data_IF_000920464540
#
_entry.id   IF_000920464540
#
_cell.length_a   1.000
_cell.length_b   1.000
_cell.length_c   1.000
_cell.angle_alpha   90.00
_cell.angle_beta   90.00
_cell.angle_gamma   90.00
#
_symmetry.space_group_name_H-M   'P 1'
#
loop_
_entity.id
_entity.type
_entity.pdbx_description
1 polymer ?
#
# COMPACT_ATOMS: atom_id res chain seq x y z
N UNK A 1 3.49 -32.68 -30.41
CA UNK A 1 3.45 -31.44 -29.31
C UNK A 1 4.91 -30.95 -29.35
N UNK A 2 5.14 -29.65 -29.60
CA UNK A 2 6.28 -29.26 -29.24
C UNK A 2 6.40 -29.00 -28.17
N UNK A 3 7.75 -29.52 -27.03
CA UNK A 3 8.03 -29.64 -25.84
C UNK A 3 7.52 -28.41 -25.15
N UNK A 4 7.30 -28.38 -24.18
CA UNK A 4 6.76 -27.08 -23.04
C UNK A 4 8.81 -26.40 -22.42
N UNK A 5 8.26 -25.30 -22.80
CA UNK A 5 9.49 -24.79 -22.26
C UNK A 5 10.12 -24.68 -20.59
N UNK A 6 10.59 -25.15 -19.85
CA UNK A 6 11.28 -25.08 -18.91
C UNK A 6 11.81 -23.76 -18.12
N UNK A 7 10.56 -22.96 -17.41
CA UNK A 7 11.11 -21.70 -17.09
C UNK A 7 11.46 -21.83 -15.21
N UNK A 8 12.25 -21.23 -14.98
CA UNK A 8 13.07 -20.97 -13.26
C UNK A 8 12.55 -19.43 -13.07
N UNK A 9 11.45 -19.55 -11.73
CA UNK A 9 11.19 -18.49 -11.58
C UNK A 9 11.88 -17.99 -10.15
N UNK A 10 12.87 -16.79 -10.42
CA UNK A 10 13.61 -16.21 -8.58
C UNK A 10 12.47 -15.04 -7.66
N UNK A 11 11.48 -15.83 -7.33
CA UNK A 11 10.38 -14.42 -7.32
C UNK A 11 10.59 -14.85 -5.71
N UNK A 12 10.66 -14.15 -4.37
CA UNK A 12 9.86 -13.90 -3.03
C UNK A 12 8.56 -13.73 -3.18
N UNK A 13 8.05 -14.89 -2.39
CA UNK A 13 6.68 -14.96 -2.76
C UNK A 13 6.09 -14.35 -1.04
N UNK A 14 6.42 -13.61 -0.42
CA UNK A 14 6.45 -13.16 1.08
C UNK A 14 5.87 -11.51 0.74
N UNK A 15 5.90 -10.59 -0.42
CA UNK A 15 5.33 -9.62 -0.45
C UNK A 15 4.48 -9.69 -1.17
N UNK A 16 3.39 -8.38 -1.52
CA UNK A 16 2.56 -8.34 -2.39
C UNK A 16 2.99 -8.21 -3.45
N UNK A 17 4.09 -6.77 -3.84
CA UNK A 17 4.65 -6.63 -5.04
C UNK A 17 5.46 -7.91 -5.84
N UNK A 18 5.76 -8.88 -4.95
CA UNK A 18 6.11 -9.85 -5.88
C UNK A 18 4.89 -11.07 -6.57
N UNK A 19 4.25 -11.24 -5.40
CA UNK A 19 2.81 -12.18 -5.61
C UNK A 19 1.92 -11.31 -6.59
N UNK A 20 2.33 -10.15 -6.39
CA UNK A 20 1.37 -9.25 -8.11
C UNK A 20 2.23 -9.59 -9.90
N UNK A 21 3.59 -10.05 -9.66
CA UNK A 21 4.36 -10.18 -10.39
C UNK A 21 3.97 -11.58 -10.72
N UNK A 22 4.49 -12.49 -10.45
CA UNK A 22 3.46 -14.11 -10.17
C UNK A 22 2.06 -13.72 -11.37
N UNK A 23 1.25 -12.90 -10.36
CA UNK A 23 0.02 -13.46 -11.07
C UNK A 23 0.02 -12.78 -12.26
N UNK A 24 0.71 -11.90 -12.86
CA UNK A 24 1.05 -11.61 -14.20
C UNK A 24 1.67 -12.53 -15.33
N UNK A 25 2.69 -13.24 -14.47
CA UNK A 25 3.84 -14.68 -15.32
C UNK A 25 2.35 -15.84 -15.57
N UNK A 26 1.36 -15.86 -14.54
CA UNK A 26 0.45 -16.95 -14.42
C UNK A 26 -0.32 -16.63 -15.62
N UNK A 27 -1.42 -15.64 -15.34
CA UNK A 27 -2.36 -15.10 -16.70
C UNK A 27 -0.98 -15.07 -17.98
N UNK A 28 0.01 -14.62 -18.22
CA UNK A 28 0.67 -15.52 -19.20
C UNK A 28 0.77 -16.85 -19.94
N UNK A 29 1.37 -17.67 -18.57
CA UNK A 29 1.56 -19.14 -18.90
C UNK A 29 0.32 -19.77 -19.12
N UNK A 30 -0.68 -19.47 -18.81
CA UNK A 30 -2.40 -19.65 -18.80
C UNK A 30 -2.71 -19.48 -19.71
N UNK A 31 -2.35 -18.48 -20.39
CA UNK A 31 -3.16 -18.01 -21.91
C UNK A 31 -2.08 -18.81 -23.13
N UNK A 32 -0.75 -19.24 -23.08
CA UNK A 32 -0.28 -19.36 -24.07
C UNK A 32 0.03 -21.27 -23.64
N UNK A 33 0.60 -21.90 -22.91
CA UNK A 33 0.47 -22.65 -22.17
C UNK A 33 1.58 -23.87 -22.57
N UNK A 34 2.25 -22.81 -22.50
CA UNK A 34 4.02 -23.49 -23.61
C UNK A 34 5.23 -23.77 -22.52
N UNK A 35 4.71 -23.36 -20.99
CA UNK A 35 5.87 -23.05 -20.30
C UNK A 35 5.31 -24.45 -19.23
N UNK A 36 6.61 -24.98 -18.46
CA UNK A 36 6.51 -25.47 -17.18
C UNK A 36 7.64 -24.99 -16.50
N UNK A 37 6.78 -24.39 -15.10
CA UNK A 37 7.15 -23.35 -14.17
C UNK A 37 7.86 -23.78 -13.05
N UNK A 38 9.14 -23.44 -12.62
CA UNK A 38 9.61 -24.13 -11.58
C UNK A 38 10.22 -23.07 -10.51
N UNK A 39 8.90 -22.76 -9.37
CA UNK A 39 9.21 -21.87 -8.79
C UNK A 39 9.55 -22.29 -7.41
N UNK A 40 10.67 -22.26 -6.80
CA UNK A 40 10.72 -22.31 -5.53
C UNK A 40 10.49 -21.43 -4.39
N UNK A 41 10.22 -21.73 -2.74
CA UNK A 41 10.35 -20.98 -1.84
C UNK A 41 11.41 -20.10 -1.33
N UNK A 42 11.23 -18.69 -1.63
CA UNK A 42 11.96 -17.74 -1.48
C UNK A 42 11.99 -16.47 -0.71
N UNK A 43 12.54 -16.40 0.31
CA UNK A 43 12.62 -15.28 0.77
C UNK A 43 13.46 -13.81 0.42
N UNK A 44 12.94 -12.38 1.02
CA UNK A 44 13.86 -11.30 0.22
C UNK A 44 15.16 -10.98 0.80
N UNK A 45 16.47 -11.32 0.26
CA UNK A 45 17.62 -11.26 0.57
C UNK A 45 18.13 -12.73 0.61
N UNK A 46 17.45 -13.59 0.06
CA UNK A 46 18.22 -14.69 0.04
C UNK A 46 19.24 -15.60 -0.66
N UNK A 47 20.35 -16.30 -0.49
CA UNK A 47 21.57 -16.80 -1.32
C UNK A 47 20.64 -17.17 -2.44
N UNK A 48 21.36 -17.12 -3.49
CA UNK A 48 21.30 -18.28 -5.02
C UNK A 48 21.18 -19.48 -4.04
N UNK A 49 19.98 -20.11 -5.12
CA UNK A 49 19.20 -21.53 -4.89
C UNK A 49 20.59 -22.84 -5.12
N UNK A 50 21.07 -23.45 -4.56
CA UNK A 50 22.01 -24.40 -5.37
C UNK A 50 21.57 -25.41 -6.51
N UNK A 51 20.28 -25.27 -7.00
CA UNK A 51 19.59 -26.14 -7.89
C UNK A 51 20.01 -25.09 -9.07
N UNK A 52 19.96 -23.88 -8.91
CA UNK A 52 20.17 -22.56 -10.06
C UNK A 52 21.74 -23.25 -11.40
N UNK A 53 22.47 -23.52 -10.23
CA UNK A 53 23.76 -24.08 -11.08
C UNK A 53 23.70 -25.52 -12.16
N UNK A 54 22.71 -25.99 -11.66
CA UNK A 54 22.67 -27.06 -12.31
C UNK A 54 21.45 -27.17 -13.60
N UNK A 55 20.41 -25.98 -13.55
CA UNK A 55 19.45 -25.77 -14.13
C UNK A 55 19.67 -25.66 -15.33
N UNK A 56 19.02 -27.02 -16.10
CA UNK A 56 18.85 -27.04 -17.47
C UNK A 56 17.46 -26.72 -18.33
N UNK A 57 16.88 -25.83 -17.90
CA UNK A 57 16.02 -25.21 -18.71
C UNK A 57 16.24 -24.43 -19.56
N UNK A 58 14.90 -23.31 -20.30
CA UNK A 58 15.28 -22.93 -21.13
C UNK A 58 15.29 -21.48 -20.79
N UNK A 59 14.87 -20.85 -19.83
CA UNK A 59 15.00 -19.71 -19.12
C UNK A 59 14.69 -19.14 -17.71
N UNK A 60 14.95 -17.95 -17.72
CA UNK A 60 14.40 -17.22 -16.09
C UNK A 60 14.26 -15.94 -15.99
N UNK A 61 13.10 -16.13 -15.29
CA UNK A 61 12.38 -14.20 -14.66
C UNK A 61 13.09 -14.37 -13.43
N UNK A 62 13.61 -13.21 -12.93
CA UNK A 62 14.31 -12.93 -11.41
C UNK A 62 13.86 -11.26 -11.12
N UNK A 63 14.16 -11.58 -9.40
CA UNK A 63 14.72 -10.22 -8.76
C UNK A 63 15.66 -10.26 -8.54
N UNK A 64 16.76 -9.73 -9.20
CA UNK A 64 18.11 -9.72 -9.16
C UNK A 64 18.37 -8.63 -8.01
N UNK A 65 18.27 -8.94 -6.98
CA UNK A 65 18.70 -7.98 -5.85
C UNK A 65 19.69 -7.93 -4.78
N UNK A 66 20.48 -9.17 -5.56
CA UNK A 66 22.20 -9.01 -4.85
C UNK A 66 23.12 -9.35 -6.16
N UNK A 67 24.37 -9.13 -5.31
CA UNK A 67 25.36 -9.46 -6.74
C UNK A 67 25.29 -10.86 -6.47
N UNK A 68 24.96 -11.56 -5.72
CA UNK A 68 25.41 -13.19 -5.19
C UNK A 68 24.30 -13.59 -6.34
N UNK A 69 23.00 -13.53 -6.75
CA UNK A 69 21.80 -13.39 -7.52
C UNK A 69 22.59 -13.35 -8.93
N UNK A 70 23.24 -12.01 -9.06
CA UNK A 70 23.56 -11.67 -10.44
C UNK A 70 24.72 -12.34 -10.99
N UNK A 71 25.55 -13.19 -9.83
CA UNK A 71 26.49 -13.82 -10.95
C UNK A 71 25.73 -15.15 -10.93
N UNK A 72 25.44 -15.92 -10.24
CA UNK A 72 24.71 -17.39 -9.95
C UNK A 72 23.80 -17.25 -11.25
N UNK A 73 22.85 -16.10 -12.01
CA UNK A 73 22.18 -16.41 -13.21
C UNK A 73 22.94 -15.93 -14.33
N UNK A 74 23.80 -15.23 -13.96
CA UNK A 74 24.75 -14.92 -15.50
C UNK A 74 25.61 -16.53 -16.02
N UNK A 75 26.04 -17.35 -14.69
CA UNK A 75 26.31 -18.55 -14.85
C UNK A 75 25.58 -19.53 -15.42
N UNK A 76 24.02 -19.21 -15.53
CA UNK A 76 23.47 -20.15 -16.54
C UNK A 76 23.70 -20.13 -17.89
N UNK A 77 24.11 -19.08 -18.20
CA UNK A 77 23.63 -18.41 -20.11
C UNK A 77 22.42 -18.90 -20.60
N UNK A 78 21.72 -18.84 -19.87
CA UNK A 78 20.49 -18.94 -20.31
C UNK A 78 19.68 -17.80 -21.04
N UNK A 79 18.57 -17.57 -21.28
CA UNK A 79 18.01 -15.86 -21.23
C UNK A 79 17.52 -15.97 -20.15
N UNK A 80 17.45 -14.72 -19.80
CA UNK A 80 16.76 -14.24 -18.68
C UNK A 80 15.92 -12.91 -18.70
N UNK A 81 15.09 -12.49 -17.80
CA UNK A 81 14.25 -10.96 -18.10
C UNK A 81 14.57 -10.58 -16.33
N UNK A 82 15.30 -9.87 -15.70
CA UNK A 82 15.00 -8.88 -14.30
C UNK A 82 13.93 -8.27 -14.05
N UNK A 83 13.51 -8.68 -13.01
CA UNK A 83 12.03 -7.60 -12.50
C UNK A 83 12.49 -7.24 -11.44
N UNK A 84 13.92 -6.71 -11.15
CA UNK A 84 14.44 -5.72 -9.83
C UNK A 84 14.71 -4.54 -10.03
N UNK A 85 14.72 -3.59 -9.07
CA UNK A 85 15.40 -2.60 -9.21
C UNK A 85 17.08 -2.01 -9.23
N UNK A 86 17.73 -3.25 -8.91
CA UNK A 86 18.65 -3.25 -8.50
C UNK A 86 19.50 -3.07 -9.98
N UNK A 87 19.58 -3.77 -10.70
CA UNK A 87 20.09 -3.41 -12.13
C UNK A 87 22.17 -4.17 -11.88
N UNK A 88 21.72 -5.19 -11.29
CA UNK A 88 22.90 -6.24 -11.09
C UNK A 88 23.59 -6.29 -12.36
N UNK A 89 23.12 -7.02 -13.35
CA UNK A 89 22.94 -7.11 -14.48
C UNK A 89 22.82 -6.37 -15.78
N UNK A 90 23.59 -5.60 -16.33
CA UNK A 90 23.71 -5.23 -17.59
C UNK A 90 23.32 -5.74 -18.78
N UNK A 91 22.71 -5.44 -19.60
CA UNK A 91 22.58 -5.54 -21.31
C UNK A 91 21.50 -6.76 -20.92
N UNK A 92 20.86 -7.51 -20.33
CA UNK A 92 19.87 -7.63 -20.16
C UNK A 92 18.24 -7.32 -20.06
N UNK A 93 17.17 -7.92 -20.34
CA UNK A 93 15.81 -7.04 -20.62
C UNK A 93 15.64 -7.17 -18.90
N UNK A 94 14.58 -5.67 -18.92
CA UNK A 94 13.95 -5.54 -17.53
C UNK A 94 13.18 -5.19 -17.64
N UNK A 95 12.13 -5.43 -16.57
CA UNK A 95 10.41 -4.55 -16.51
C UNK A 95 10.59 -4.60 -14.92
N UNK A 96 9.82 -3.22 -14.76
CA UNK A 96 9.56 -2.67 -13.18
C UNK A 96 8.61 -1.69 -13.54
N UNK A 97 8.18 -1.47 -12.41
CA UNK A 97 6.83 -0.64 -11.91
C UNK A 97 7.55 1.20 -11.90
N UNK A 98 7.20 2.34 -12.96
CA UNK A 98 7.57 3.24 -12.96
C UNK A 98 7.67 4.17 -10.93
N UNK A 99 8.56 4.20 -10.46
CA UNK A 99 8.90 4.48 -9.26
C UNK A 99 8.54 6.47 -8.79
N UNK A 100 8.75 6.74 -10.36
CA UNK A 100 8.75 8.42 -10.30
C UNK A 100 7.32 8.48 -10.16
N UNK A 101 6.53 7.79 -10.95
CA UNK A 101 4.96 7.96 -11.28
C UNK A 101 4.18 7.52 -9.79
N UNK A 102 4.64 6.30 -9.23
CA UNK A 102 4.57 6.34 -7.76
C UNK A 102 4.78 7.10 -6.96
N UNK A 103 5.56 7.89 -7.01
CA UNK A 103 6.08 9.27 -5.83
C UNK A 103 4.63 9.83 -6.25
N UNK A 104 4.89 10.20 -7.55
CA UNK A 104 3.83 11.50 -8.00
C UNK A 104 2.54 11.60 -7.72
N UNK A 105 1.97 10.04 -7.80
CA UNK A 105 0.19 9.55 -6.99
C UNK A 105 0.42 10.10 -5.55
N UNK A 106 1.35 9.54 -5.21
CA UNK A 106 1.80 9.65 -3.59
C UNK A 106 1.55 11.57 -2.83
N UNK A 107 2.53 12.23 -3.96
CA UNK A 107 2.80 13.46 -3.70
C UNK A 107 1.34 14.21 -3.97
N UNK A 108 0.34 14.31 -5.48
CA UNK A 108 -0.33 14.73 -5.28
C UNK A 108 -1.48 14.55 -4.45
N UNK A 109 -1.36 13.02 -4.00
CA UNK A 109 -2.91 12.08 -2.81
C UNK A 109 -2.47 13.23 -1.26
N UNK A 110 -1.36 13.73 -1.51
CA UNK A 110 -1.42 14.19 0.20
C UNK A 110 -1.29 15.57 -0.09
N UNK A 111 -0.63 16.45 -1.01
CA UNK A 111 -0.68 17.81 -1.22
C UNK A 111 -1.97 18.31 -1.97
N UNK A 112 -3.20 17.55 -2.59
CA UNK A 112 -4.72 17.92 -2.69
C UNK A 112 -5.65 17.86 -1.67
N UNK A 113 -4.54 17.06 -0.50
CA UNK A 113 -5.49 17.17 0.77
C UNK A 113 -4.94 18.28 1.66
N UNK A 114 -4.43 19.07 1.11
CA UNK A 114 -3.61 20.37 1.87
C UNK A 114 -2.49 20.32 2.68
N UNK A 115 -2.01 19.37 2.59
CA UNK A 115 -0.53 19.23 3.54
C UNK A 115 0.33 20.15 2.98
N UNK A 116 0.81 20.99 4.20
CA UNK A 116 1.84 21.79 3.57
C UNK A 116 3.28 21.21 4.32
N UNK A 117 3.21 20.38 4.98
CA UNK A 117 4.81 19.64 5.43
C UNK A 117 4.55 18.17 4.83
N UNK A 118 5.51 17.85 4.09
CA UNK A 118 5.34 16.52 3.67
C UNK A 118 6.64 15.76 3.99
N UNK A 119 6.56 14.74 3.84
CA UNK A 119 8.15 13.69 4.50
C UNK A 119 8.03 12.38 3.31
N UNK A 120 9.07 11.87 3.68
CA UNK A 120 9.16 10.16 3.26
C UNK A 120 10.12 9.57 4.51
N UNK A 121 9.78 8.49 4.44
CA UNK A 121 10.40 7.48 5.53
C UNK A 121 10.94 6.14 4.53
N UNK A 122 11.95 6.73 4.33
CA UNK A 122 12.88 5.89 3.08
C UNK A 122 13.56 4.01 3.60
N UNK A 123 14.12 3.64 2.74
CA UNK A 123 14.87 2.03 3.20
C UNK A 123 16.16 2.25 2.13
N UNK A 124 17.58 3.33 2.36
CA UNK A 124 18.64 3.66 1.13
C UNK A 124 19.25 2.58 0.74
N UNK A 125 19.37 1.24 0.95
CA UNK A 125 19.77 0.55 0.30
C UNK A 125 19.13 -0.33 -0.90
N UNK A 126 17.68 1.00 -1.18
CA UNK A 126 17.14 -0.21 -2.60
C UNK A 126 16.72 1.03 -3.42
N UNK A 127 17.04 0.81 -4.66
CA UNK A 127 17.03 1.70 -5.58
C UNK A 127 15.30 2.61 -5.47
N UNK A 128 14.71 1.51 -5.51
CA UNK A 128 13.28 2.01 -6.00
C UNK A 128 13.00 2.82 -4.83
N UNK A 129 13.38 3.11 -3.47
CA UNK A 129 13.21 3.47 -2.66
C UNK A 129 13.79 5.00 -2.67
N UNK A 130 14.96 4.54 -2.95
CA UNK A 130 15.73 6.23 -3.59
C UNK A 130 15.10 7.76 -4.66
N UNK A 131 14.60 6.43 -5.45
CA UNK A 131 14.05 7.26 -7.02
C UNK A 131 12.50 7.26 -6.13
N UNK A 132 11.89 6.88 -5.47
CA UNK A 132 10.67 7.43 -5.03
C UNK A 132 11.20 8.40 -3.86
N UNK A 133 12.09 8.72 -3.20
CA UNK A 133 12.46 9.47 -2.46
C UNK A 133 12.84 11.15 -3.00
N UNK A 134 13.90 10.30 -4.20
CA UNK A 134 14.01 11.97 -5.24
C UNK A 134 12.67 12.34 -5.89
N UNK A 135 11.84 11.80 -6.21
CA UNK A 135 10.97 12.25 -7.07
C UNK A 135 10.07 12.92 -6.26
N UNK A 136 9.35 12.62 -5.38
CA UNK A 136 8.82 13.00 -4.11
C UNK A 136 9.39 14.26 -3.88
N UNK A 137 10.30 14.44 -3.35
CA UNK A 137 10.67 15.58 -2.64
C UNK A 137 11.07 16.85 -3.67
N UNK A 138 11.17 16.43 -5.43
CA UNK A 138 10.95 17.38 -6.04
C UNK A 138 9.36 17.77 -6.38
N UNK A 139 8.53 16.86 -6.21
CA UNK A 139 7.32 17.25 -6.46
C UNK A 139 6.76 18.48 -5.45
N UNK A 140 7.46 18.09 -4.07
CA UNK A 140 7.06 18.92 -2.73
C UNK A 140 7.52 20.00 -2.71
N UNK A 141 8.88 20.19 -3.13
CA UNK A 141 9.66 21.19 -3.87
C UNK A 141 8.53 22.31 -4.59
N UNK A 142 8.34 21.71 -6.07
CA UNK A 142 7.53 22.44 -6.99
C UNK A 142 6.26 22.83 -6.64
N UNK A 143 5.62 22.30 -5.21
CA UNK A 143 4.71 22.69 -4.74
C UNK A 143 4.36 23.79 -3.75
N UNK A 144 6.14 24.05 -3.09
CA UNK A 144 6.45 24.83 -2.32
C UNK A 144 6.29 24.69 -1.10
N UNK A 145 5.93 23.10 -0.65
CA UNK A 145 5.75 22.81 0.39
C UNK A 145 7.26 22.08 1.22
N UNK A 146 6.83 22.12 2.04
CA UNK A 146 8.12 21.94 3.32
C UNK A 146 8.33 20.11 3.35
N UNK A 147 9.68 19.87 2.82
CA UNK A 147 10.02 18.49 2.53
C UNK A 147 11.11 18.06 3.91
N UNK A 148 10.31 16.96 4.31
CA UNK A 148 11.12 16.27 5.71
C UNK A 148 11.71 14.45 5.46
N UNK A 149 12.71 13.77 6.00
CA UNK A 149 12.88 12.97 5.36
C UNK A 149 13.67 12.06 6.59
N UNK A 150 13.53 10.89 6.68
CA UNK A 150 13.75 9.51 7.19
C UNK A 150 14.16 8.29 6.55
N UNK A 151 15.53 8.12 7.02
CA UNK A 151 16.33 6.75 6.39
C UNK A 151 16.03 6.03 7.35
N UNK A 152 15.71 4.77 6.91
CA UNK A 152 15.59 3.78 8.32
C UNK A 152 17.32 3.25 8.19
N UNK A 153 17.38 2.44 9.22
CA UNK A 153 18.43 1.57 9.39
C UNK A 153 18.44 0.13 8.45
N UNK A 154 19.18 0.10 7.69
CA UNK A 154 19.23 -0.90 6.45
C UNK A 154 18.99 -2.56 7.16
N UNK A 155 17.77 -2.95 6.89
CA UNK A 155 17.77 -4.10 7.59
C UNK A 155 18.67 -5.28 7.18
N UNK A 156 19.29 -5.58 5.79
CA UNK A 156 20.11 -6.38 5.36
C UNK A 156 21.94 -6.12 6.21
N UNK A 157 21.86 -5.00 6.56
CA UNK A 157 23.31 -4.74 7.66
C UNK A 157 23.67 -5.30 8.36
N UNK A 158 25.12 -5.81 9.03
CA UNK A 158 25.27 -6.40 10.51
C UNK A 158 24.62 -5.27 11.27
N UNK A 159 24.76 -5.77 12.65
CA UNK A 159 24.39 -4.45 13.58
C UNK A 159 22.82 -4.56 13.36
N UNK A 160 22.05 -4.31 12.42
CA UNK A 160 20.29 -4.22 12.20
C UNK A 160 20.07 -4.28 13.80
N UNK A 161 19.48 -3.34 14.28
CA UNK A 161 18.34 -3.55 15.56
C UNK A 161 16.97 -2.50 15.07
N UNK A 162 15.92 -3.61 15.01
CA UNK A 162 14.45 -3.69 15.01
C UNK A 162 13.72 -2.17 16.23
N UNK A 163 14.81 -2.83 17.42
CA UNK A 163 14.05 -1.61 18.69
C UNK A 163 14.71 -0.39 18.34
N UNK A 164 16.18 -0.16 17.44
CA UNK A 164 16.90 0.87 17.53
C UNK A 164 16.34 1.66 16.41
N UNK A 165 15.76 1.04 14.98
CA UNK A 165 15.38 1.60 14.07
C UNK A 165 13.65 2.39 14.58
N UNK A 166 12.98 1.61 15.40
CA UNK A 166 11.70 2.07 15.83
C UNK A 166 12.26 3.66 17.11
N UNK A 167 13.02 3.04 18.07
CA UNK A 167 13.40 4.56 18.67
C UNK A 167 13.55 6.03 17.34
N UNK A 168 14.49 5.21 17.26
CA UNK A 168 14.73 6.68 15.80
C UNK A 168 13.50 7.40 15.28
N UNK A 169 13.19 6.50 14.50
CA UNK A 169 11.44 6.60 14.01
C UNK A 169 10.60 7.50 14.82
N UNK A 170 10.55 6.88 15.87
CA UNK A 170 9.85 7.32 17.14
C UNK A 170 10.20 9.15 17.38
N UNK A 171 11.41 9.31 17.59
CA UNK A 171 12.27 10.26 17.61
C UNK A 171 11.73 11.37 16.39
N UNK A 172 11.84 10.61 15.53
CA UNK A 172 11.88 11.39 14.27
C UNK A 172 10.76 12.17 14.34
N UNK A 173 9.34 11.33 14.14
CA UNK A 173 7.77 11.95 14.24
C UNK A 173 7.80 12.82 14.89
N UNK A 174 7.89 12.67 16.53
CA UNK A 174 7.76 13.61 17.34
C UNK A 174 8.40 15.29 17.29
N UNK A 175 9.18 15.40 16.21
CA UNK A 175 9.81 16.54 15.78
C UNK A 175 9.37 16.81 14.60
N UNK A 176 8.21 16.20 13.80
CA UNK A 176 8.23 16.79 12.71
C UNK A 176 6.49 17.92 13.02
N UNK A 177 6.82 18.76 12.31
CA UNK A 177 5.74 19.89 12.48
C UNK A 177 4.62 19.17 12.03
N UNK A 178 3.36 19.32 12.72
CA UNK A 178 1.97 18.69 12.24
C UNK A 178 0.77 20.33 11.41
N UNK A 179 0.28 19.62 10.90
CA UNK A 179 0.01 18.22 10.17
C UNK A 179 0.87 17.97 9.22
N UNK A 180 0.94 16.69 8.91
CA UNK A 180 2.37 16.10 8.14
C UNK A 180 2.04 14.81 7.52
N UNK A 181 1.52 15.13 5.92
CA UNK A 181 1.74 13.98 5.49
C UNK A 181 2.68 13.19 5.11
N UNK A 182 3.29 11.65 5.04
CA UNK A 182 3.82 10.82 4.91
C UNK A 182 3.72 9.98 4.05
N UNK A 183 5.00 10.04 2.84
CA UNK A 183 4.94 9.09 1.85
C UNK A 183 6.28 7.79 2.77
N UNK A 184 5.63 6.76 3.11
CA UNK A 184 6.44 5.40 3.45
C UNK A 184 6.78 4.91 1.45
N UNK A 185 7.82 4.14 2.00
CA UNK A 185 8.24 3.70 0.82
C UNK A 185 8.00 2.56 0.59
N UNK A 186 7.45 1.76 1.33
CA UNK A 186 5.91 0.70 0.96
C UNK A 186 5.21 0.11 2.20
N UNK A 187 4.72 -0.50 1.98
CA UNK A 187 3.37 -0.65 3.46
C UNK A 187 3.67 -1.36 4.51
N UNK A 188 4.80 -2.30 4.60
CA UNK A 188 5.03 -2.44 5.82
C UNK A 188 5.94 -1.36 6.65
N UNK A 189 6.82 -0.44 6.12
CA UNK A 189 7.03 0.46 6.14
C UNK A 189 6.12 1.82 6.86
N UNK A 190 4.96 1.33 6.34
CA UNK A 190 3.64 2.77 6.68
C UNK A 190 3.34 1.56 8.02
N UNK A 191 3.18 0.74 7.82
CA UNK A 191 2.63 -0.13 8.87
C UNK A 191 3.19 0.23 9.97
N UNK A 192 5.32 0.41 10.33
CA UNK A 192 5.85 0.87 11.13
C UNK A 192 4.94 2.16 11.84
N UNK A 193 5.23 2.82 11.00
CA UNK A 193 4.84 4.43 11.24
C UNK A 193 3.55 4.55 11.99
N UNK A 194 2.62 3.51 11.46
CA UNK A 194 1.03 3.79 11.81
C UNK A 194 0.73 3.26 13.27
N UNK A 195 1.84 1.96 13.26
CA UNK A 195 1.91 1.35 15.07
C UNK A 195 2.87 2.30 16.31
N UNK A 196 3.89 3.30 15.60
CA UNK A 196 4.69 3.52 16.34
C UNK A 196 3.34 5.49 16.65
N UNK A 197 2.90 5.67 15.77
CA UNK A 197 1.97 7.10 15.86
C UNK A 197 1.07 6.41 16.92
N UNK A 198 0.32 5.33 16.82
CA UNK A 198 -1.02 4.79 17.85
C UNK A 198 0.07 4.69 19.44
N UNK A 199 1.32 4.05 19.37
CA UNK A 199 1.61 3.84 20.71
C UNK A 199 2.08 5.26 21.25
N UNK A 200 2.93 6.39 20.91
CA UNK A 200 3.12 7.50 20.89
C UNK A 200 2.05 8.21 20.92
N UNK A 201 0.36 8.53 21.09
CA UNK A 201 -0.74 8.83 21.57
C UNK A 201 -0.57 10.04 20.25
N UNK A 202 -0.11 9.57 18.79
CA UNK A 202 -0.26 10.55 17.42
C UNK A 202 -1.46 10.47 16.97
N UNK A 203 -2.23 11.18 16.45
CA UNK A 203 -3.61 11.12 16.02
C UNK A 203 -2.94 10.89 14.61
N UNK A 204 -3.76 9.99 13.63
CA UNK A 204 -3.74 9.40 12.16
C UNK A 204 -5.48 9.49 11.67
N UNK A 205 -5.09 10.58 11.10
CA UNK A 205 -4.38 11.59 9.98
C UNK A 205 -4.07 12.60 9.76
N UNK A 206 -4.85 12.99 11.51
CA UNK A 206 -5.36 14.35 11.31
C UNK A 206 -3.91 15.00 11.94
N UNK A 207 -2.68 14.01 12.87
CA UNK A 207 -1.45 14.88 12.89
C UNK A 207 -0.39 14.63 12.32
N UNK A 208 -0.74 13.41 11.63
CA UNK A 208 0.32 12.38 10.55
C UNK A 208 -0.60 11.99 10.08
N UNK A 209 -0.66 12.11 8.77
CA UNK A 209 -1.00 11.05 7.36
C UNK A 209 0.06 10.26 6.79
N UNK A 210 -0.57 8.70 6.65
CA UNK A 210 0.29 8.13 6.05
C UNK A 210 0.23 7.45 4.67
N UNK A 211 0.69 7.39 3.76
CA UNK A 211 0.42 6.69 2.39
C UNK A 211 1.69 5.31 2.35
N UNK A 212 1.45 3.83 1.86
CA UNK A 212 2.25 3.48 1.62
C UNK A 212 2.27 3.20 0.12
N UNK A 213 2.98 1.98 -0.29
CA UNK A 213 2.92 1.47 -1.71
C UNK A 213 3.13 -0.02 -1.24
N UNK A 214 2.30 -0.55 -2.66
CA UNK A 214 2.37 -2.04 -2.61
C UNK A 214 1.01 -2.31 -2.83
N UNK A 215 -0.18 -1.71 -1.66
CA UNK A 215 -1.10 -2.13 -1.55
C UNK A 215 -1.86 -3.52 -1.24
N UNK A 216 -0.37 -4.04 -0.20
CA UNK A 216 -1.21 -5.48 -0.04
C UNK A 216 -2.31 -5.53 0.91
N UNK A 217 -3.40 -5.77 0.83
CA UNK A 217 -4.81 -5.69 0.89
C UNK A 217 -5.18 -6.11 2.25
N UNK A 218 -4.05 -7.23 2.65
CA UNK A 218 -4.41 -7.76 4.28
C UNK A 218 -3.50 -7.20 4.84
N UNK A 219 -2.56 -6.46 4.91
CA UNK A 219 -1.35 -5.62 5.29
C UNK A 219 -2.49 -4.49 6.11
N UNK A 220 -2.69 -3.66 4.85
CA UNK A 220 -3.05 -2.32 4.59
C UNK A 220 -4.45 -2.22 5.35
N UNK A 221 -5.53 -3.43 5.46
CA UNK A 221 -6.72 -3.91 6.55
C UNK A 221 -6.21 -3.96 7.68
N UNK A 222 -5.23 -4.53 8.16
CA UNK A 222 -4.57 -4.96 9.59
C UNK A 222 -4.52 -3.57 9.98
N UNK A 223 -3.45 -3.18 9.44
CA UNK A 223 -3.59 -1.64 10.21
C UNK A 223 -4.45 -0.89 10.65
N UNK A 224 -4.16 -0.28 11.68
CA UNK A 224 -4.86 1.11 12.46
C UNK A 224 -4.59 1.98 12.48
N UNK A 225 -5.03 2.80 11.94
CA UNK A 225 -6.18 3.03 11.08
C UNK A 225 -5.67 2.56 9.92
N UNK A 226 -6.88 1.52 9.32
CA UNK A 226 -6.77 1.23 7.54
C UNK A 226 -5.58 2.22 6.88
N UNK A 227 -4.83 1.43 6.23
CA UNK A 227 -3.58 2.24 5.76
C UNK A 227 -3.98 2.24 3.79
N UNK A 228 -4.08 3.72 3.75
CA UNK A 228 -3.71 4.11 2.47
C UNK A 228 -2.37 4.00 1.54
N UNK A 229 -3.13 2.98 0.06
CA UNK A 229 -1.35 2.56 -0.14
C UNK A 229 -1.51 3.52 -1.82
N UNK A 230 -0.34 2.93 -2.96
CA UNK A 230 -0.49 3.77 -3.81
C UNK A 230 -0.59 2.04 -4.80
N UNK A 231 -0.96 1.82 -5.63
CA UNK A 231 -1.19 0.50 -6.74
C UNK A 231 -0.42 0.47 -7.73
N UNK A 232 1.07 -0.14 -7.43
CA UNK A 232 1.96 -0.44 -8.70
C UNK A 232 1.18 -1.51 -9.40
N UNK A 233 1.82 -1.23 -10.94
CA UNK A 233 0.83 -2.36 -12.09
C UNK A 233 1.68 -3.76 -12.32
N UNK A 234 1.67 -4.61 -10.58
CA UNK A 234 2.58 -5.09 -10.42
C UNK A 234 1.94 -6.57 -11.49
N UNK A 235 0.82 -6.46 -11.78
CA UNK A 235 0.73 -7.75 -12.79
C UNK A 235 1.09 -7.63 -14.11
N UNK A 236 1.05 -6.52 -14.62
CA UNK A 236 0.85 -6.51 -15.83
C UNK A 236 2.51 -6.17 -16.10
N UNK A 237 3.52 -5.63 -15.00
CA UNK A 237 4.79 -6.17 -14.89
C UNK A 237 5.26 -7.60 -15.40
N UNK A 238 4.24 -8.14 -14.52
CA UNK A 238 5.04 -10.09 -14.41
C UNK A 238 4.25 -10.34 -16.40
N UNK A 239 3.40 -10.26 -16.21
CA UNK A 239 2.98 -10.32 -17.99
C UNK A 239 3.52 -10.38 -18.65
N UNK A 240 4.07 -8.80 -18.65
CA UNK A 240 5.25 -8.40 -19.71
C UNK A 240 6.94 -8.96 -19.78
N UNK A 241 7.27 -9.19 -18.41
CA UNK A 241 8.54 -10.17 -18.24
C UNK A 241 8.22 -11.36 -19.18
N UNK A 242 6.93 -12.01 -18.83
CA UNK A 242 7.00 -13.68 -19.33
C UNK A 242 7.32 -13.57 -20.60
N UNK A 243 6.03 -12.22 -21.55
CA UNK A 243 6.27 -12.25 -22.64
C UNK A 243 7.47 -11.64 -23.23
N UNK A 244 8.43 -11.11 -22.99
CA UNK A 244 10.03 -11.06 -22.79
C UNK A 244 11.17 -11.86 -23.18
N UNK A 245 10.31 -12.61 -21.93
CA UNK A 245 11.00 -14.22 -21.78
C UNK A 245 11.15 -14.86 -22.93
N UNK A 246 9.86 -14.88 -23.25
CA UNK A 246 8.92 -15.66 -24.10
C UNK A 246 9.85 -15.65 -25.98
N UNK A 247 10.21 -14.35 -26.42
CA UNK A 247 10.74 -13.55 -27.07
C UNK A 247 11.98 -14.31 -27.02
N UNK A 248 13.05 -14.27 -26.26
CA UNK A 248 14.80 -14.09 -25.84
C UNK A 248 14.42 -15.84 -26.31
N UNK A 249 13.49 -16.74 -25.44
CA UNK A 249 13.78 -18.72 -25.59
C UNK A 249 12.79 -18.57 -27.05
N UNK A 250 12.73 -17.74 -28.24
CA UNK A 250 12.77 -18.11 -29.65
C UNK A 250 13.36 -17.65 -30.58
N UNK A 251 14.59 -17.13 -29.66
CA UNK A 251 16.03 -16.36 -30.32
C UNK A 251 15.35 -15.26 -31.29
N UNK A 252 14.15 -14.40 -30.52
CA UNK A 252 13.89 -13.33 -31.18
C UNK A 252 13.92 -12.26 -30.36
N UNK A 253 14.28 -10.85 -31.04
CA UNK A 253 14.35 -9.42 -29.75
C UNK A 253 13.41 -8.77 -29.41
N UNK A 254 13.08 -9.22 -28.08
CA UNK A 254 11.76 -8.34 -27.52
C UNK A 254 11.32 -6.99 -28.05
N UNK A 255 10.46 -6.58 -28.16
CA UNK A 255 9.87 -5.55 -29.07
C UNK A 255 10.51 -4.13 -27.80
N UNK A 256 10.93 -4.60 -26.90
CA UNK A 256 11.71 -3.11 -25.73
C UNK A 256 12.70 -3.91 -24.75
N UNK A 257 13.59 -3.35 -24.04
CA UNK A 257 14.60 -4.20 -23.42
C UNK A 257 14.66 -3.82 -22.42
N UNK A 258 13.49 -2.37 -22.22
CA UNK A 258 13.69 -1.67 -20.71
C UNK A 258 11.94 -1.35 -20.68
N UNK A 259 11.48 -1.56 -19.70
CA UNK A 259 9.98 -1.27 -19.26
C UNK A 259 9.53 -0.77 -17.67
N UNK A 260 8.85 0.39 -18.41
CA UNK A 260 8.67 0.80 -16.84
C UNK A 260 7.14 0.86 -17.03
N UNK A 261 6.26 0.29 -16.07
CA UNK A 261 4.96 0.21 -15.93
C UNK A 261 4.29 1.08 -15.00
N UNK A 262 3.46 2.09 -15.56
CA UNK A 262 2.82 3.06 -15.06
C UNK A 262 1.70 2.13 -13.94
N UNK A 263 1.22 2.99 -12.64
CA UNK A 263 0.87 2.42 -11.62
C UNK A 263 -0.52 2.85 -11.77
N UNK A 264 -1.55 2.37 -11.55
CA UNK A 264 -2.78 1.91 -10.70
C UNK A 264 -3.80 3.19 -10.77
N UNK A 265 -3.17 3.56 -9.64
CA UNK A 265 -3.70 4.70 -8.87
C UNK A 265 -3.67 4.68 -7.13
N UNK A 266 -4.46 5.74 -6.52
CA UNK A 266 -4.26 5.30 -4.99
C UNK A 266 -5.48 4.50 -4.31
N UNK A 267 -5.48 3.98 -3.69
CA UNK A 267 -6.45 2.92 -2.90
C UNK A 267 -6.42 4.13 -1.53
N UNK A 268 -7.25 4.96 -1.49
CA UNK A 268 -7.70 5.54 -0.22
C UNK A 268 -8.05 5.08 0.91
N UNK A 269 -7.34 4.91 2.28
CA UNK A 269 -8.57 4.36 3.84
C UNK A 269 -8.06 5.76 4.31
N UNK A 270 -8.24 5.13 5.63
CA UNK A 270 -8.51 6.07 6.68
C UNK A 270 -7.36 6.51 6.97
N UNK A 271 -5.95 6.21 7.14
CA UNK A 271 -5.09 6.43 7.36
C UNK A 271 -4.46 7.79 6.85
N UNK A 272 -5.12 8.64 5.40
CA UNK A 272 -5.20 9.89 4.93
C UNK A 272 -6.58 10.41 4.18
N UNK A 273 -7.77 9.78 4.98
CA UNK A 273 -8.69 9.83 4.71
C UNK A 273 -9.23 11.50 5.59
N UNK A 274 -8.73 12.28 5.58
CA UNK A 274 -8.81 13.56 6.09
C UNK A 274 -8.26 14.89 5.23
N UNK A 275 -8.46 16.04 5.42
CA UNK A 275 -7.82 17.34 4.95
C UNK A 275 -6.97 17.95 6.12
N UNK A 276 -5.37 18.23 5.25
CA UNK A 276 -4.89 18.74 6.88
C UNK A 276 -6.06 19.99 7.93
N UNK A 277 -5.93 19.33 9.17
CA UNK A 277 -6.22 20.64 9.52
C UNK A 277 -5.27 20.82 10.78
N UNK A 278 -5.49 22.48 10.97
CA UNK A 278 -4.62 23.27 11.99
C UNK A 278 -5.73 23.69 12.95
N UNK A 279 -6.33 22.67 13.43
CA UNK A 279 -7.00 23.12 14.80
C UNK A 279 -7.68 22.19 15.39
N UNK A 280 -6.54 22.25 16.49
CA UNK A 280 -6.38 21.14 18.12
C UNK A 280 -7.40 20.37 18.50
N UNK A 281 -8.54 21.38 18.52
CA UNK A 281 -9.95 21.42 19.21
C UNK A 281 -10.58 20.12 18.13
N UNK A 282 -10.74 20.14 16.62
CA UNK A 282 -11.46 19.59 15.89
C UNK A 282 -10.43 18.02 15.60
N UNK A 283 -9.12 18.21 15.69
CA UNK A 283 -8.43 17.39 15.58
C UNK A 283 -8.58 16.31 17.05
N UNK A 284 -8.73 17.06 18.24
CA UNK A 284 -9.30 16.47 19.24
C UNK A 284 -10.73 15.70 19.30
N UNK A 285 -11.39 16.48 18.64
CA UNK A 285 -12.61 16.04 18.23
C UNK A 285 -13.05 14.56 17.52
N UNK A 286 -12.15 14.46 16.27
CA UNK A 286 -12.38 13.78 15.62
C UNK A 286 -11.35 12.59 15.65
N UNK A 287 -10.81 12.99 16.39
CA UNK A 287 -9.91 11.29 16.95
C UNK A 287 -10.93 10.77 18.26
N UNK A 288 -11.10 11.55 18.56
CA UNK A 288 -12.01 10.94 20.24
C UNK A 288 -13.49 10.08 19.27
N UNK A 289 -14.06 10.37 18.34
CA UNK A 289 -15.24 10.01 16.81
C UNK A 289 -14.20 8.89 16.40
N UNK A 290 -13.05 8.77 16.10
CA UNK A 290 -12.60 7.65 15.21
C UNK A 290 -12.64 6.33 16.30
N UNK A 291 -11.79 6.97 17.44
CA UNK A 291 -11.31 6.21 18.41
C UNK A 291 -13.18 5.24 19.29
N UNK A 292 -14.26 5.99 19.09
CA UNK A 292 -15.21 5.63 19.80
C UNK A 292 -16.12 5.81 19.08
N UNK A 293 -16.49 5.53 17.07
CA UNK A 293 -17.31 5.38 16.82
C UNK A 293 -18.37 3.93 16.95
N UNK A 294 -18.07 3.44 17.12
CA UNK A 294 -18.66 1.75 17.04
C UNK A 294 -19.18 1.33 18.76
N UNK A 295 -18.81 2.62 19.71
CA UNK A 295 -19.22 2.54 20.90
C UNK A 295 -20.56 3.29 21.08
N UNK A 296 -21.22 3.10 20.21
CA UNK A 296 -22.55 4.09 20.26
C UNK A 296 -22.44 5.27 20.21
N UNK A 297 -21.58 5.94 20.61
CA UNK A 297 -21.35 7.38 20.84
C UNK A 297 -22.27 8.30 19.86
N UNK A 298 -22.59 9.50 20.43
CA UNK A 298 -23.75 10.83 19.62
C UNK A 298 -22.58 12.07 19.67
N UNK A 299 -22.99 12.96 19.26
CA UNK A 299 -22.79 14.53 19.33
C UNK A 299 -22.19 15.03 20.49
N UNK A 300 -23.10 14.50 21.35
CA UNK A 300 -22.83 15.17 23.15
C UNK A 300 -21.91 14.18 23.65
N UNK A 301 -21.52 13.20 23.58
CA UNK A 301 -20.33 12.65 24.09
C UNK A 301 -19.11 13.66 23.31
N UNK A 302 -19.07 13.68 21.97
CA UNK A 302 -18.16 14.50 21.70
C UNK A 302 -17.92 15.74 22.34
N UNK A 303 -18.90 16.46 22.48
CA UNK A 303 -19.12 18.23 23.11
C UNK A 303 -18.62 17.68 24.55
N UNK A 304 -18.47 16.55 25.31
CA UNK A 304 -17.70 16.20 26.11
C UNK A 304 -16.49 16.13 26.54
N UNK A 305 -15.45 15.57 25.50
CA UNK A 305 -14.14 15.65 25.32
C UNK A 305 -13.60 16.62 25.03
N UNK A 306 -14.33 18.14 24.40
CA UNK A 306 -13.51 19.11 23.31
C UNK A 306 -14.24 20.40 24.45
N UNK A 307 -13.47 21.16 24.42
CA UNK A 307 -14.16 22.63 24.87
C UNK A 307 -14.39 23.60 24.27
N UNK A 308 -15.27 23.01 23.26
CA UNK A 308 -16.45 23.86 22.31
C UNK A 308 -17.60 23.62 22.67
N UNK A 309 -18.77 25.01 22.24
CA UNK A 309 -20.36 24.85 21.93
C UNK A 309 -20.32 24.03 20.63
N UNK A 310 -21.58 23.32 21.50
CA UNK A 310 -22.47 22.41 19.83
C UNK A 310 -22.28 23.47 18.32
N UNK A 311 -22.61 24.67 18.87
CA UNK A 311 -22.16 25.56 17.68
C UNK A 311 -21.24 25.38 16.78
N UNK A 312 -20.42 25.74 17.68
CA UNK A 312 -18.87 26.09 17.39
C UNK A 312 -18.42 24.62 16.85
N UNK A 313 -18.59 23.69 17.29
CA UNK A 313 -17.70 22.51 16.89
C UNK A 313 -18.36 21.93 15.37
N UNK A 314 -19.96 22.26 15.20
CA UNK A 314 -20.71 21.89 13.69
C UNK A 314 -20.04 23.03 12.70
N UNK A 315 -20.07 24.08 13.37
CA UNK A 315 -19.55 25.12 12.41
C UNK A 315 -18.15 25.11 11.67
N UNK A 316 -17.13 24.61 12.33
CA UNK A 316 -15.66 24.08 12.27
C UNK A 316 -15.90 22.99 11.63
N UNK A 317 -16.11 22.04 12.44
CA UNK A 317 -16.38 20.79 11.11
C UNK A 317 -17.52 20.86 9.80
N UNK A 318 -17.91 21.80 9.60
CA UNK A 318 -18.58 21.92 8.00
C UNK A 318 -17.57 23.18 7.58
N UNK A 319 -16.97 24.07 8.08
CA UNK A 319 -16.20 24.71 7.53
C UNK A 319 -14.91 24.04 7.00
N UNK A 320 -14.09 22.74 7.42
CA UNK A 320 -12.82 22.05 7.69
C UNK A 320 -13.04 20.83 7.00
N UNK A 321 -14.21 20.14 7.64
CA UNK A 321 -14.52 19.06 6.50
C UNK A 321 -15.59 18.85 5.62
N UNK A 322 -16.48 19.38 5.30
CA UNK A 322 -17.88 19.87 4.86
C UNK A 322 -19.11 19.19 5.30
N UNK A 323 -18.69 18.46 6.29
CA UNK A 323 -19.90 17.82 7.00
C UNK A 323 -19.68 18.22 8.40
N UNK A 324 -21.74 17.92 9.20
CA UNK A 324 -21.15 17.40 10.43
C UNK A 324 -20.80 16.83 11.07
N UNK A 325 -20.23 16.34 12.74
CA UNK A 325 -19.87 15.60 13.79
C UNK A 325 -20.94 14.51 13.16
N UNK A 326 -22.28 14.64 13.66
CA UNK A 326 -23.15 13.58 13.75
C UNK A 326 -22.58 12.47 12.02
N UNK A 327 -22.52 13.48 10.93
CA UNK A 327 -22.66 13.16 10.01
C UNK A 327 -21.25 11.96 9.76
N UNK A 328 -20.32 12.52 10.16
CA UNK A 328 -18.53 12.10 10.53
C UNK A 328 -18.72 10.78 11.32
N UNK A 329 -19.58 10.46 12.40
CA UNK A 329 -19.86 8.97 13.02
C UNK A 329 -20.36 8.14 12.37
N UNK A 330 -21.80 9.12 11.68
CA UNK A 330 -22.20 8.00 10.45
C UNK A 330 -21.14 7.32 9.66
N UNK A 331 -20.76 7.95 9.03
CA UNK A 331 -20.00 7.51 7.58
C UNK A 331 -18.86 6.74 8.54
N UNK A 332 -18.32 6.68 9.27
CA UNK A 332 -17.57 5.61 9.90
C UNK A 332 -18.37 4.47 10.45
N UNK A 333 -19.30 4.50 10.67
CA UNK A 333 -20.21 3.43 10.73
C UNK A 333 -20.46 2.73 9.54
N UNK A 334 -21.13 3.41 8.75
CA UNK A 334 -21.52 2.75 7.50
C UNK A 334 -20.12 1.82 6.88
N UNK A 335 -19.26 2.86 6.85
CA UNK A 335 -17.56 2.24 6.46
C UNK A 335 -17.16 0.97 7.08
N UNK A 336 -18.01 0.65 8.37
CA UNK A 336 -17.24 -0.70 9.30
C UNK A 336 -18.37 -1.33 8.55
N UNK A 337 -19.85 -1.27 8.45
CA UNK A 337 -20.97 -1.82 7.81
C UNK A 337 -20.48 -2.41 6.79
N UNK A 338 -20.02 -2.23 5.68
CA UNK A 338 -19.50 -2.48 4.40
C UNK A 338 -18.34 -3.51 4.70
N UNK A 339 -17.39 -3.10 5.60
CA UNK A 339 -16.68 -4.07 5.58
C UNK A 339 -17.27 -5.18 6.06
N UNK A 340 -18.13 -5.11 7.31
CA UNK A 340 -18.64 -6.76 8.01
C UNK A 340 -19.03 -7.49 6.93
N UNK A 341 -19.96 -6.70 6.34
CA UNK A 341 -21.02 -7.14 4.99
C UNK A 341 -19.98 -8.03 4.27
N UNK A 342 -18.72 -7.44 3.85
CA UNK A 342 -17.90 -8.86 2.72
C UNK A 342 -17.27 -9.30 3.69
N UNK A 343 -16.52 -9.53 4.92
CA UNK A 343 -15.83 -10.15 5.37
C UNK A 343 -16.67 -11.47 6.20
N UNK A 344 -18.07 -11.17 6.37
CA UNK A 344 -18.22 -12.18 7.89
C UNK A 344 -19.51 -12.09 7.04
N UNK A 345 -20.31 -13.31 7.86
CA UNK A 345 -21.44 -13.91 7.91
C UNK A 345 -22.59 -13.54 8.91
N UNK A 346 -22.20 -12.78 9.43
CA UNK A 346 -22.76 -11.83 10.45
C UNK A 346 -24.53 -11.61 9.73
N UNK A 347 -25.26 -11.45 10.60
CA UNK A 347 -26.36 -11.48 10.42
C UNK A 347 -26.03 -9.77 10.62
N UNK A 348 -27.54 -9.15 10.16
CA UNK A 348 -27.91 -7.28 9.65
C UNK A 348 -27.52 -6.84 11.77
N UNK A 349 -28.27 -7.75 12.53
CA UNK A 349 -28.58 -7.16 13.71
C UNK A 349 -27.31 -7.38 14.70
N UNK A 350 -26.27 -8.22 14.34
CA UNK A 350 -25.08 -8.11 14.77
C UNK A 350 -23.96 -7.25 14.43
N UNK A 351 -24.19 -6.83 13.16
CA UNK A 351 -23.42 -5.50 12.37
C UNK A 351 -24.18 -4.76 12.99
N UNK A 352 -24.99 -4.32 13.01
CA UNK A 352 -25.33 -3.25 13.66
C UNK A 352 -24.96 -2.89 15.26
N UNK A 353 -25.11 -3.92 16.43
CA UNK A 353 -24.24 -3.99 17.62
C UNK A 353 -22.94 -3.69 17.23
N UNK A 354 -22.28 -4.20 16.30
CA UNK A 354 -20.49 -4.16 16.02
C UNK A 354 -19.95 -3.11 15.48
N UNK A 355 -21.15 -2.28 14.88
CA UNK A 355 -21.04 -1.08 14.21
C UNK A 355 -21.35 0.09 14.54
N UNK A 356 -21.66 0.04 16.20
CA UNK A 356 -22.16 1.12 17.22
C UNK A 356 -23.74 1.81 16.54
N UNK A 357 -24.64 0.97 15.56
CA UNK A 357 -25.95 1.50 15.69
C UNK A 357 -26.94 0.62 16.89
N UNK A 358 -27.45 1.27 17.62
CA UNK A 358 -28.46 0.62 18.28
C UNK A 358 -29.47 0.11 18.01
N UNK A 359 -29.89 0.01 17.04
CA UNK A 359 -31.15 -0.43 15.96
C UNK A 359 -30.95 -0.72 14.76
N UNK A 360 -31.37 -1.75 14.45
CA UNK A 360 -30.83 -2.58 12.71
C UNK A 360 -31.72 -1.90 12.35
N UNK A 361 -33.36 -1.28 12.00
CA UNK A 361 -33.82 -0.48 11.52
C UNK A 361 -33.47 1.01 10.78
N UNK A 362 -32.74 1.30 12.02
CA UNK A 362 -32.02 2.92 11.98
C UNK A 362 -30.13 2.51 10.44
N UNK A 363 -30.00 1.64 10.64
CA UNK A 363 -29.05 1.07 10.36
C UNK A 363 -29.14 0.94 8.94
N UNK A 364 -30.48 -0.31 8.29
CA UNK A 364 -30.64 -0.39 7.25
C UNK A 364 -31.39 1.21 6.49
N UNK A 365 -31.97 2.12 7.24
CA UNK A 365 -32.36 3.33 6.34
C UNK A 365 -31.22 4.51 6.68
N UNK A 366 -29.94 4.06 7.22
CA UNK A 366 -28.64 5.04 7.45
C UNK A 366 -27.96 4.25 5.89
N UNK A 367 -27.66 3.08 6.12
CA UNK A 367 -27.36 2.40 4.86
C UNK A 367 -27.82 2.80 3.57
N UNK A 368 -29.02 2.60 3.18
CA UNK A 368 -29.40 2.80 1.91
C UNK A 368 -29.65 3.88 1.79
N UNK A 369 -29.83 5.52 2.61
CA UNK A 369 -29.68 6.39 2.04
C UNK A 369 -27.69 7.26 1.77
N UNK A 370 -26.95 6.56 2.30
CA UNK A 370 -25.27 6.75 2.04
C UNK A 370 -25.23 5.87 0.43
N UNK A 371 -25.52 4.56 0.50
CA UNK A 371 -24.83 3.94 -0.46
C UNK A 371 -26.09 4.01 -1.44
N UNK A 372 -27.32 4.11 -1.83
CA UNK A 372 -28.59 3.86 -2.76
C UNK A 372 -29.15 2.72 -2.83
N UNK A 373 -28.36 1.61 -2.21
CA UNK A 373 -29.03 0.10 -1.85
C UNK A 373 -29.18 -0.15 -0.64
N UNK A 374 -29.51 -1.59 -0.82
CA UNK A 374 -29.51 -2.29 0.91
C UNK A 374 -28.63 -2.89 1.19
N UNK A 375 -28.51 -3.21 2.28
CA UNK A 375 -27.19 -3.83 3.05
C UNK A 375 -27.16 -5.22 2.45
N UNK A 376 -28.50 -5.88 2.30
CA UNK A 376 -28.49 -7.03 1.49
C UNK A 376 -28.00 -7.35 0.17
N UNK A 377 -28.43 -6.27 -0.61
CA UNK A 377 -28.00 -6.15 -1.86
C UNK A 377 -26.63 -5.73 -2.26
N UNK A 378 -25.84 -4.65 -0.95
CA UNK A 378 -24.68 -4.90 -1.09
C UNK A 378 -24.15 -5.72 -1.16
N UNK A 379 -23.90 -6.78 0.27
CA UNK A 379 -23.39 -8.08 0.43
C UNK A 379 -23.77 -9.09 -0.67
N UNK A 380 -24.71 -9.41 -1.50
CA UNK A 380 -24.94 -9.84 -2.55
C UNK A 380 -24.23 -9.77 -3.61
N UNK A 381 -24.21 -8.19 -4.07
CA UNK A 381 -23.67 -7.82 -5.24
C UNK A 381 -22.13 -7.82 -4.96
N UNK A 382 -21.20 -7.78 -3.94
CA UNK A 382 -20.09 -7.94 -3.43
C UNK A 382 -19.17 -9.39 -3.13
N UNK A 383 -20.39 -10.39 -3.11
CA UNK A 383 -19.88 -11.91 -3.39
C UNK A 383 -19.94 -12.34 -4.59
N UNK A 384 -20.65 -11.79 -5.21
CA UNK A 384 -20.92 -12.70 -6.46
C UNK A 384 -19.78 -11.92 -7.14
N UNK A 385 -19.19 -10.54 -7.34
CA UNK A 385 -18.21 -9.96 -7.93
C UNK A 385 -16.81 -10.35 -7.62
N UNK A 386 -16.96 -11.08 -6.65
CA UNK A 386 -15.34 -11.87 -5.94
C UNK A 386 -15.03 -13.66 -6.59
N UNK A 387 -16.09 -14.08 -7.22
CA UNK A 387 -15.98 -15.50 -7.67
C UNK A 387 -15.60 -15.12 -8.93
N UNK A 388 -14.65 -14.57 -9.80
CA UNK A 388 -14.09 -14.42 -11.30
C UNK A 388 -13.06 -14.08 -11.23
#
# INVERSE_FOLDING_TARGET
>A
MSARKSVALLLETSNAYSRGLLDGIIAFVQQHRTWSVYLPEQERGATPPNWLRNWQGDGIIARIETEAIARAVRRTGLPVVDVSAARYVKGIPWVETDDGAIAELAAEHLLSRGFQNLAYCGDPDFNWSRWREQRFRELVHDAGARYFVHQSIPRLRPGYSWNRDRQQLARWLKKLPQPVGIMACYDIKAQQLLAICRDEGIAVPEQVAVIGVDNDRRLCELCDPPLSSVIPNTVKAGFQAAEMLGHLMANRRPAAMKSLITPLGVETRQSTDVLAIDDPDIVSALQYIRQNAFSGINVHDVLRHVPLSRRVLESRFQQLLGRTPHAEILRLRIDRVKQLLVETDLSLAEIAGSAGFRHTEYLSVAFKRSEGETARDFRKRQRAGGSG
#
